data_IF_632122012156
#
_entry.id   IF_632122012156
#
_cell.length_a   1.000
_cell.length_b   1.000
_cell.length_c   1.000
_cell.angle_alpha   90.00
_cell.angle_beta   90.00
_cell.angle_gamma   90.00
#
_symmetry.space_group_name_H-M   'P 1'
#
loop_
_entity.id
_entity.type
_entity.pdbx_description
1 polymer ?
#
# COMPACT_ATOMS: atom_id res chain seq x y z
N UNK A 1 20.67 2.16 8.85
CA UNK A 1 20.28 1.36 8.26
C UNK A 1 21.06 0.31 7.95
N UNK A 2 20.67 -0.93 8.09
CA UNK A 2 21.27 -2.58 7.92
C UNK A 2 20.54 -2.83 6.33
N UNK A 3 21.65 -3.53 5.38
CA UNK A 3 21.04 -3.93 4.16
C UNK A 3 21.23 -5.36 4.33
N UNK A 4 19.97 -5.91 3.72
CA UNK A 4 19.33 -7.00 3.49
C UNK A 4 19.29 -7.80 2.28
N UNK A 5 19.84 -8.79 1.98
CA UNK A 5 19.56 -9.38 0.88
C UNK A 5 18.44 -9.69 1.05
N UNK A 6 17.46 -9.92 -0.44
CA UNK A 6 16.47 -9.60 -0.62
C UNK A 6 16.11 -10.52 -2.38
N UNK A 7 15.10 -10.98 -2.76
CA UNK A 7 14.56 -11.56 -3.66
C UNK A 7 13.53 -10.37 -4.36
N UNK A 8 14.60 -9.58 -5.32
CA UNK A 8 14.05 -8.57 -6.58
C UNK A 8 13.32 -9.20 -7.55
N UNK A 9 12.06 -8.79 -7.61
CA UNK A 9 11.17 -8.84 -8.83
C UNK A 9 11.47 -7.90 -10.62
N UNK A 10 11.50 -8.52 -11.16
CA UNK A 10 11.91 -7.07 -11.89
C UNK A 10 10.97 -7.47 -13.17
N UNK A 11 9.88 -6.08 -13.82
CA UNK A 11 9.44 -6.13 -15.12
C UNK A 11 9.75 -4.80 -15.87
N UNK A 12 9.29 -4.55 -16.93
CA UNK A 12 9.28 -3.29 -18.04
C UNK A 12 8.00 -3.44 -18.32
N UNK A 13 7.34 -2.33 -18.07
CA UNK A 13 6.10 -2.21 -19.50
C UNK A 13 5.60 -0.95 -18.91
N UNK A 14 4.05 -0.64 -19.65
CA UNK A 14 3.45 0.77 -19.15
C UNK A 14 2.77 1.08 -18.16
N UNK A 15 3.19 1.60 -16.95
CA UNK A 15 2.52 1.96 -15.80
C UNK A 15 2.30 3.62 -15.59
N UNK A 16 0.98 3.35 -14.42
CA UNK A 16 0.98 5.00 -14.11
C UNK A 16 1.81 5.24 -12.89
N UNK A 17 2.59 6.15 -13.33
CA UNK A 17 3.64 6.41 -12.14
C UNK A 17 3.67 8.15 -11.76
N UNK A 18 3.40 8.56 -10.83
CA UNK A 18 3.75 10.03 -10.79
C UNK A 18 4.28 10.40 -9.47
N UNK A 19 4.63 11.95 -9.45
CA UNK A 19 5.70 12.19 -8.14
C UNK A 19 4.88 12.90 -7.50
N UNK A 20 5.19 13.24 -6.08
CA UNK A 20 4.73 13.97 -5.09
C UNK A 20 6.16 14.71 -4.91
N UNK A 21 6.05 15.80 -5.07
CA UNK A 21 7.62 16.63 -5.90
C UNK A 21 7.38 16.98 -3.58
N UNK A 22 6.25 17.59 -3.05
CA UNK A 22 6.28 17.60 -1.47
C UNK A 22 7.18 16.31 -0.87
N UNK A 23 7.02 15.72 -0.96
CA UNK A 23 7.61 14.43 -0.28
C UNK A 23 8.64 14.00 -1.07
N UNK A 24 9.06 14.71 -2.15
CA UNK A 24 9.81 13.54 -3.03
C UNK A 24 9.62 11.81 -3.65
N UNK A 25 8.38 11.79 -3.39
CA UNK A 25 8.33 10.71 -3.05
C UNK A 25 7.68 10.04 -4.71
N UNK A 26 8.24 8.79 -5.30
CA UNK A 26 7.27 8.22 -6.35
C UNK A 26 6.28 7.41 -5.49
N UNK A 27 4.86 7.24 -6.46
CA UNK A 27 4.37 6.83 -6.41
C UNK A 27 3.93 5.95 -7.40
N UNK A 28 3.60 4.41 -7.82
CA UNK A 28 3.49 3.78 -8.71
C UNK A 28 2.09 2.74 -8.77
N UNK A 29 1.24 2.68 -9.93
CA UNK A 29 0.15 1.93 -9.49
C UNK A 29 0.45 0.58 -10.49
N UNK A 30 0.13 -0.67 -9.41
CA UNK A 30 0.09 -1.77 -10.41
C UNK A 30 -1.02 -2.90 -10.41
N UNK A 31 -1.92 -2.78 -11.92
CA UNK A 31 -2.91 -3.49 -11.79
C UNK A 31 -2.90 -4.75 -11.74
N UNK A 32 -4.08 -5.38 -10.96
CA UNK A 32 -4.18 -6.94 -10.97
C UNK A 32 -5.17 -7.38 -12.12
N UNK A 33 -4.84 -8.24 -11.99
CA UNK A 33 -5.94 -9.50 -13.95
C UNK A 33 -7.44 -8.81 -13.01
N UNK A 34 -8.24 -8.31 -14.52
CA UNK A 34 -9.29 -7.74 -14.50
C UNK A 34 -8.90 -6.38 -14.20
N UNK A 35 -8.35 -5.83 -13.64
CA UNK A 35 -8.25 -4.21 -13.57
C UNK A 35 -9.16 -3.62 -12.29
N UNK A 36 -9.67 -4.57 -11.79
CA UNK A 36 -10.51 -4.00 -10.82
C UNK A 36 -9.90 -3.63 -9.49
N UNK A 37 -8.78 -4.15 -9.13
CA UNK A 37 -7.78 -4.36 -8.30
C UNK A 37 -6.68 -3.53 -8.54
N UNK A 38 -6.34 -2.20 -7.58
CA UNK A 38 -4.74 -1.89 -8.08
C UNK A 38 -3.89 -1.82 -6.93
N UNK A 39 -2.30 -2.29 -7.23
CA UNK A 39 -1.60 -2.11 -6.03
C UNK A 39 -0.99 -0.62 -5.85
N UNK A 40 -1.04 0.19 -5.41
CA UNK A 40 -0.63 1.38 -5.08
C UNK A 40 0.61 1.61 -4.34
N UNK A 41 1.76 1.77 -4.78
CA UNK A 41 3.17 2.26 -4.13
C UNK A 41 3.67 3.06 -3.88
N UNK A 42 4.15 3.61 -2.65
CA UNK A 42 4.57 4.97 -2.52
C UNK A 42 5.94 4.97 -1.93
N UNK A 43 6.89 5.02 -2.55
CA UNK A 43 8.03 4.92 -2.37
C UNK A 43 8.97 6.48 -2.17
N UNK A 44 9.50 6.81 -0.69
CA UNK A 44 9.81 7.69 -1.06
C UNK A 44 11.21 8.13 -1.32
N UNK A 45 11.63 9.34 -1.94
CA UNK A 45 12.76 9.67 -2.23
C UNK A 45 13.77 9.46 -0.90
N UNK A 46 15.17 8.85 -1.88
CA UNK A 46 16.12 9.43 -0.36
C UNK A 46 16.39 10.60 0.27
N UNK A 47 16.18 10.71 1.52
CA UNK A 47 16.37 11.58 2.46
C UNK A 47 17.85 12.13 2.22
N UNK A 48 18.43 12.43 1.83
CA UNK A 48 19.81 13.14 2.01
C UNK A 48 20.11 13.99 3.10
N UNK A 49 19.19 14.56 4.55
CA UNK A 49 19.81 14.93 5.29
C UNK A 49 19.26 14.25 6.77
N UNK A 50 19.61 14.17 7.56
CA UNK A 50 19.53 13.47 8.86
C UNK A 50 18.17 13.85 9.79
N UNK A 51 17.02 14.62 8.92
CA UNK A 51 15.67 14.34 9.51
C UNK A 51 14.82 13.04 9.33
N UNK A 52 13.70 13.24 10.16
CA UNK A 52 12.37 12.36 9.89
C UNK A 52 12.49 11.15 8.70
N UNK A 53 12.69 9.87 8.68
CA UNK A 53 12.51 9.01 7.43
C UNK A 53 11.78 9.29 6.55
N UNK A 54 11.99 9.25 5.14
CA UNK A 54 11.24 9.64 4.20
C UNK A 54 9.79 9.28 4.19
N UNK A 55 9.12 7.97 4.57
CA UNK A 55 7.98 7.46 5.37
C UNK A 55 7.51 8.23 6.38
N UNK A 56 7.98 8.34 7.50
CA UNK A 56 7.23 9.47 8.40
C UNK A 56 6.66 10.45 7.99
N UNK A 57 7.68 11.35 6.90
CA UNK A 57 6.86 12.19 5.91
C UNK A 57 5.59 11.77 5.48
N UNK A 58 5.55 10.71 5.10
CA UNK A 58 4.41 10.59 4.33
C UNK A 58 3.63 9.76 5.16
N UNK A 59 3.95 9.60 6.40
CA UNK A 59 2.79 8.47 7.46
C UNK A 59 2.01 10.49 8.34
N UNK A 60 2.63 11.06 8.29
CA UNK A 60 2.50 12.38 8.97
C UNK A 60 1.14 13.00 8.10
N UNK A 61 1.44 13.04 6.91
CA UNK A 61 0.05 13.93 5.70
C UNK A 61 -0.70 12.91 5.31
N UNK A 62 -0.57 11.28 6.17
CA UNK A 62 -1.44 10.56 5.16
C UNK A 62 -2.94 10.60 5.76
N UNK A 63 -3.74 11.48 4.58
CA UNK A 63 -5.13 11.44 5.24
C UNK A 63 -6.22 10.25 3.89
N UNK A 64 -7.41 10.70 4.00
CA UNK A 64 -7.94 9.45 2.84
C UNK A 64 -7.92 10.47 1.70
N UNK A 65 -8.11 11.94 2.07
CA UNK A 65 -7.99 12.92 0.40
C UNK A 65 -6.95 13.55 0.21
N UNK A 66 -6.01 12.76 0.39
CA UNK A 66 -4.42 13.06 -0.08
C UNK A 66 -3.86 11.61 -0.37
N UNK A 67 -4.07 10.90 0.07
CA UNK A 67 -4.33 9.37 -0.79
C UNK A 67 -4.82 9.03 -1.82
N UNK A 68 -6.07 9.37 -2.02
CA UNK A 68 -7.03 9.85 -3.58
C UNK A 68 -6.51 10.87 -3.89
N UNK A 69 -6.05 12.09 -4.07
CA UNK A 69 -5.22 12.89 -4.61
C UNK A 69 -4.01 12.66 -5.24
N UNK A 70 -3.19 11.81 -4.62
CA UNK A 70 -2.10 11.09 -5.01
C UNK A 70 -1.94 10.04 -6.05
N UNK A 71 -3.09 9.51 -5.58
CA UNK A 71 -3.14 8.06 -6.56
C UNK A 71 -4.27 8.20 -7.62
N UNK A 72 -4.71 9.98 -7.89
CA UNK A 72 -5.75 10.21 -8.94
C UNK A 72 -5.22 10.37 -10.57
N UNK A 73 -5.62 10.51 -11.74
CA UNK A 73 -5.43 10.21 -13.00
C UNK A 73 -4.43 11.66 -13.14
N UNK A 74 -5.08 12.75 -12.41
CA UNK A 74 -4.42 14.13 -12.94
C UNK A 74 -2.68 14.12 -12.41
N UNK A 75 -2.65 13.22 -11.21
CA UNK A 75 -0.92 13.14 -10.54
C UNK A 75 -0.04 11.73 -11.26
N UNK A 76 -1.02 10.76 -11.61
CA UNK A 76 -0.28 9.49 -12.30
C UNK A 76 0.02 9.72 -13.84
N UNK A 77 0.94 9.37 -14.45
CA UNK A 77 0.53 9.43 -15.78
C UNK A 77 1.37 8.44 -16.46
N UNK A 78 0.53 7.58 -17.17
CA UNK A 78 0.97 6.35 -18.18
C UNK A 78 2.45 6.44 -18.97
N UNK A 79 3.68 5.49 -18.24
CA UNK A 79 4.87 5.42 -19.00
C UNK A 79 5.31 4.47 -19.11
N UNK A 80 6.44 4.65 -19.68
CA UNK A 80 7.23 3.10 -19.50
C UNK A 80 8.14 2.95 -18.55
N UNK A 81 8.09 2.18 -18.04
CA UNK A 81 8.87 2.14 -16.24
C UNK A 81 9.55 0.80 -16.24
N UNK A 82 10.61 0.49 -15.46
CA UNK A 82 11.13 -0.48 -14.98
C UNK A 82 11.23 -0.04 -13.81
N UNK A 83 10.44 -1.31 -13.69
CA UNK A 83 9.94 -1.66 -11.90
C UNK A 83 10.49 -2.47 -11.00
N UNK A 84 11.16 -2.14 -10.11
CA UNK A 84 11.84 -3.19 -9.04
C UNK A 84 11.56 -3.50 -7.62
N UNK A 85 10.81 -4.48 -7.41
CA UNK A 85 9.88 -4.82 -6.33
C UNK A 85 10.20 -5.90 -5.39
N UNK A 86 10.59 -5.90 -4.35
CA UNK A 86 10.86 -7.30 -3.44
C UNK A 86 9.63 -7.93 -3.18
N UNK A 87 9.97 -9.36 -3.45
CA UNK A 87 8.93 -10.48 -3.26
C UNK A 87 8.92 -10.68 -1.97
N UNK A 88 7.63 -10.81 -1.18
CA UNK A 88 7.48 -10.26 -0.10
C UNK A 88 6.10 -10.75 0.61
N UNK A 89 6.29 -11.60 1.54
CA UNK A 89 4.90 -11.91 2.63
C UNK A 89 4.84 -11.25 4.02
N UNK A 90 3.33 -10.49 4.13
CA UNK A 90 3.17 -9.82 5.30
C UNK A 90 2.35 -10.74 5.98
N UNK A 91 2.74 -11.47 7.27
CA UNK A 91 1.23 -11.78 7.84
C UNK A 91 0.79 -10.91 9.09
N UNK A 92 -0.15 -10.50 9.72
CA UNK A 92 -0.27 -9.97 11.15
C UNK A 92 -1.41 -10.16 11.80
N UNK A 93 -1.20 -10.53 13.11
CA UNK A 93 -2.57 -10.92 13.96
C UNK A 93 -2.42 -9.50 14.66
N UNK A 94 -3.31 -8.80 14.86
CA UNK A 94 -3.81 -7.58 15.29
C UNK A 94 -5.12 -7.66 16.83
N UNK A 95 -5.01 -7.83 17.71
CA UNK A 95 -6.12 -7.12 19.33
C UNK A 95 -6.05 -6.02 18.66
N UNK A 96 -7.39 -5.65 18.39
CA UNK A 96 -7.87 -4.61 17.94
C UNK A 96 -8.45 -3.40 18.98
N UNK A 97 -8.82 -4.28 20.30
CA UNK A 97 -9.74 -4.24 21.84
C UNK A 97 -9.04 -2.66 21.56
N UNK A 98 -7.90 -2.66 22.02
CA UNK A 98 -7.14 -0.84 22.70
C UNK A 98 -7.24 0.06 21.10
N UNK A 99 -7.14 -0.44 20.22
CA UNK A 99 -7.17 0.56 19.02
C UNK A 99 -8.56 1.06 18.60
N UNK A 100 -9.61 0.31 19.06
CA UNK A 100 -11.08 0.66 18.88
C UNK A 100 -11.40 1.62 20.06
N UNK A 101 -10.73 1.24 21.07
CA UNK A 101 -11.51 2.05 22.72
C UNK A 101 -10.92 3.22 22.55
N UNK A 102 -9.28 3.93 21.46
CA UNK A 102 -8.48 4.55 21.81
C UNK A 102 -9.03 5.73 20.30
N UNK A 103 -9.72 5.05 19.47
CA UNK A 103 -10.55 5.79 18.40
C UNK A 103 -11.91 6.15 18.69
N UNK A 104 -12.67 5.41 19.88
CA UNK A 104 -13.34 5.97 21.10
C UNK A 104 -14.68 4.96 20.89
N UNK A 105 -14.48 3.74 20.60
CA UNK A 105 -15.66 3.07 20.20
C UNK A 105 -15.47 2.64 21.75
N UNK A 106 -15.91 2.69 22.89
CA UNK A 106 -15.37 1.94 24.21
C UNK A 106 -16.13 1.71 25.59
N UNK A 107 -17.81 2.19 24.91
CA UNK A 107 -19.32 1.52 25.12
C UNK A 107 -19.40 0.13 25.09
N UNK A 108 -19.62 -0.44 23.86
CA UNK A 108 -19.24 -1.88 23.36
C UNK A 108 -18.52 -2.73 24.35
N UNK A 109 -17.34 -2.31 24.63
CA UNK A 109 -16.89 -3.35 25.49
C UNK A 109 -16.92 -3.10 27.16
N UNK A 110 -17.74 -2.29 27.11
CA UNK A 110 -17.97 -1.67 29.26
C UNK A 110 -19.50 -2.83 28.89
N UNK A 111 -19.79 -3.61 30.05
CA UNK A 111 -20.67 -4.06 30.59
C UNK A 111 -21.83 -3.20 31.27
N UNK A 112 -21.35 -2.46 31.75
CA UNK A 112 -22.82 -1.42 32.05
C UNK A 112 -22.96 -0.45 31.34
N UNK A 113 -22.51 -0.22 30.33
CA UNK A 113 -22.76 0.56 28.92
C UNK A 113 -23.20 0.43 27.73
N UNK A 114 -22.64 -1.36 27.39
CA UNK A 114 -22.69 -1.55 26.17
C UNK A 114 -24.45 -1.55 25.99
N UNK A 115 -25.07 -1.04 24.74
CA UNK A 115 -26.59 -1.42 24.61
C UNK A 115 -26.53 -2.61 23.10
N UNK A 116 -26.86 -3.55 23.58
CA UNK A 116 -26.79 -4.51 22.49
C UNK A 116 -28.12 -5.61 22.16
N UNK A 117 -29.24 -4.57 22.73
CA UNK A 117 -30.66 -5.05 23.24
C UNK A 117 -31.20 -4.96 21.70
N UNK A 118 -30.93 -5.02 20.59
CA UNK A 118 -31.36 -5.46 19.26
C UNK A 118 -31.13 -6.72 19.17
N UNK A 119 -29.86 -7.87 19.35
CA UNK A 119 -29.19 -8.43 19.35
C UNK A 119 -29.80 -9.60 20.12
N UNK A 120 -30.03 -9.47 21.13
CA UNK A 120 -30.48 -10.48 22.18
C UNK A 120 -31.24 -9.31 23.35
N UNK A 121 -32.08 -10.24 24.28
CA UNK A 121 -32.81 -10.14 25.26
C UNK A 121 -31.68 -10.05 26.78
N UNK A 122 -30.77 -10.38 26.28
CA UNK A 122 -29.99 -10.71 27.54
C UNK A 122 -29.45 -9.08 28.22
N UNK A 123 -29.22 -9.07 29.22
CA UNK A 123 -28.54 -7.79 30.08
C UNK A 123 -27.28 -7.01 30.14
N UNK A 124 -26.19 -8.44 29.67
CA UNK A 124 -24.78 -8.61 29.94
C UNK A 124 -24.06 -8.87 28.85
N UNK A 125 -24.05 -8.67 27.31
CA UNK A 125 -23.38 -8.82 25.98
C UNK A 125 -23.01 -7.25 26.00
N UNK A 126 -21.49 -8.10 26.05
CA UNK A 126 -20.30 -6.95 25.68
C UNK A 126 -19.64 -7.56 24.52
N UNK A 127 -18.74 -7.26 23.67
CA UNK A 127 -17.98 -7.34 22.87
C UNK A 127 -16.46 -7.53 23.55
N UNK A 128 -16.40 -8.85 23.98
CA UNK A 128 -15.03 -8.97 24.33
C UNK A 128 -13.80 -8.86 23.70
N UNK A 129 -13.46 -9.65 22.99
CA UNK A 129 -11.99 -9.20 22.22
C UNK A 129 -12.71 -9.07 20.30
N UNK A 130 -11.45 -8.71 19.72
CA UNK A 130 -11.73 -8.48 18.17
C UNK A 130 -10.47 -8.43 17.70
N UNK A 131 -10.00 -9.80 16.94
CA UNK A 131 -8.80 -10.41 16.74
C UNK A 131 -8.78 -9.94 15.09
N UNK A 132 -8.03 -9.14 14.21
CA UNK A 132 -7.81 -8.93 13.18
C UNK A 132 -6.80 -9.85 12.50
N UNK A 133 -7.00 -10.95 11.38
CA UNK A 133 -5.75 -11.50 11.08
C UNK A 133 -5.65 -11.04 9.46
N UNK A 134 -4.53 -10.51 9.09
CA UNK A 134 -4.47 -10.25 7.45
C UNK A 134 -2.96 -11.06 6.92
N UNK A 135 -3.06 -11.75 5.74
CA UNK A 135 -1.91 -11.99 5.21
C UNK A 135 -2.18 -11.33 3.33
N UNK A 136 -0.86 -10.85 3.35
CA UNK A 136 -0.71 -10.49 1.65
C UNK A 136 0.47 -11.21 1.42
N UNK A 137 0.87 -11.85 0.00
CA UNK A 137 1.78 -12.42 -0.36
C UNK A 137 1.69 -11.69 -1.10
N UNK A 138 3.35 -11.07 -2.08
CA UNK A 138 3.19 -10.62 -3.26
C UNK A 138 4.43 -11.40 -4.22
N UNK A 139 3.90 -11.76 -5.11
CA UNK A 139 4.80 -12.26 -5.94
C UNK A 139 4.50 -12.33 -7.11
N UNK A 140 5.23 -12.92 -8.39
CA UNK A 140 5.67 -12.76 -9.78
C UNK A 140 4.06 -13.28 -10.69
N UNK A 141 3.86 -14.99 -9.62
CA UNK A 141 2.62 -15.08 -10.90
C UNK A 141 1.38 -14.13 -10.21
N UNK A 142 1.39 -13.66 -8.90
CA UNK A 142 -0.04 -13.07 -8.78
C UNK A 142 -0.53 -11.27 -9.33
N UNK A 143 1.15 -10.76 -9.78
CA UNK A 143 0.93 -9.07 -10.50
C UNK A 143 1.28 -9.24 -12.14
N UNK A 144 1.62 -10.88 -12.16
CA UNK A 144 1.65 -10.67 -13.75
C UNK A 144 0.73 -11.78 -14.49
N UNK A 145 -0.53 -11.44 -14.57
CA UNK A 145 -1.81 -12.14 -14.93
C UNK A 145 -1.98 -10.89 -16.38
N UNK A 146 -1.15 -9.52 -16.32
CA UNK A 146 -1.03 -8.45 -17.43
C UNK A 146 -0.11 -8.83 -18.38
N UNK A 147 0.34 -9.86 -18.85
CA UNK A 147 1.59 -10.15 -20.17
C UNK A 147 0.77 -9.49 -21.19
N UNK A 148 1.86 -8.90 -22.19
CA UNK A 148 3.24 -9.05 -22.28
C UNK A 148 3.72 -8.29 -23.35
N UNK A 149 4.88 -7.60 -23.89
CA UNK A 149 5.46 -7.53 -25.01
C UNK A 149 7.25 -7.88 -24.66
N UNK A 150 7.95 -8.98 -25.72
CA UNK A 150 8.79 -8.49 -25.95
C UNK A 150 9.92 -7.94 -26.29
N UNK A 151 10.89 -8.00 -25.84
CA UNK A 151 11.77 -7.01 -25.69
C UNK A 151 12.81 -7.42 -27.62
N UNK A 152 12.36 -6.56 -28.22
CA UNK A 152 13.32 -5.77 -29.15
C UNK A 152 14.03 -4.71 -28.95
N UNK A 153 15.29 -4.42 -28.90
CA UNK A 153 16.18 -3.78 -28.45
C UNK A 153 16.60 -3.47 -30.30
N UNK A 154 16.19 -1.93 -30.58
CA UNK A 154 16.33 -1.26 -31.58
C UNK A 154 17.33 -0.16 -30.64
N UNK A 155 18.29 0.55 -31.17
CA UNK A 155 19.19 1.83 -31.18
C UNK A 155 18.23 2.52 -32.13
N UNK A 156 17.49 3.20 -31.46
CA UNK A 156 17.16 4.63 -31.87
C UNK A 156 16.78 5.73 -30.78
N UNK A 157 17.24 6.69 -30.69
CA UNK A 157 16.40 8.11 -30.08
C UNK A 157 15.74 7.44 -28.53
N UNK A 158 16.81 7.81 -27.37
CA UNK A 158 15.84 6.93 -26.24
C UNK A 158 14.76 8.09 -25.75
N UNK A 159 13.56 6.82 -25.93
CA UNK A 159 12.67 7.39 -24.46
C UNK A 159 12.69 7.19 -23.54
N UNK A 160 12.88 7.95 -22.64
CA UNK A 160 13.28 8.42 -21.32
C UNK A 160 12.64 7.03 -20.47
N UNK A 161 13.05 6.06 -20.33
CA UNK A 161 12.74 4.79 -19.38
C UNK A 161 13.03 5.17 -18.01
N UNK A 162 11.35 5.47 -17.14
CA UNK A 162 11.95 5.77 -15.38
C UNK A 162 12.09 4.48 -14.80
N UNK A 163 12.49 4.45 -13.71
CA UNK A 163 12.90 3.50 -12.85
C UNK A 163 11.84 3.63 -11.72
N UNK A 164 11.62 2.26 -11.19
CA UNK A 164 10.90 2.71 -9.63
C UNK A 164 11.45 1.41 -9.48
N UNK A 165 12.33 1.30 -7.97
CA UNK A 165 13.27 0.68 -7.31
C UNK A 165 13.22 0.36 -5.97
N UNK A 166 12.05 -0.11 -5.90
CA UNK A 166 11.59 -0.39 -4.13
C UNK A 166 12.97 -0.97 -3.37
N UNK A 167 13.96 -0.26 -2.97
CA UNK A 167 14.71 -1.16 -2.66
C UNK A 167 15.17 -0.46 -1.30
N UNK A 168 13.90 0.08 -0.55
CA UNK A 168 14.06 0.44 0.70
C UNK A 168 12.29 0.81 1.30
N UNK A 169 12.31 1.14 2.45
CA UNK A 169 11.08 0.94 3.17
C UNK A 169 9.82 2.07 2.52
N UNK A 170 8.70 1.15 1.74
CA UNK A 170 7.84 2.21 1.20
C UNK A 170 6.32 1.70 1.97
N UNK A 171 5.45 2.17 1.88
CA UNK A 171 3.99 2.23 2.16
C UNK A 171 3.34 1.76 0.56
N UNK A 172 2.70 0.65 0.92
CA UNK A 172 1.51 -0.05 -0.30
C UNK A 172 0.15 -0.18 0.14
N UNK A 173 -0.80 -0.11 -0.81
CA UNK A 173 -2.65 -0.54 -0.70
C UNK A 173 -2.68 -0.83 -1.78
N UNK A 174 -4.22 -1.97 -1.40
CA UNK A 174 -4.15 -2.59 -2.37
C UNK A 174 -5.86 -1.67 -2.35
N UNK A 175 -6.32 -1.07 -3.82
CA UNK A 175 -7.63 -0.38 -3.77
C UNK A 175 -8.83 -1.25 -4.61
N UNK A 176 -9.74 -1.23 -4.43
CA UNK A 176 -10.72 -1.54 -5.46
C UNK A 176 -11.19 -0.09 -6.84
N UNK A 177 -10.94 -0.17 -7.93
CA UNK A 177 -10.97 0.69 -8.48
C UNK A 177 -12.27 1.37 -8.81
N UNK A 178 -12.95 0.43 -9.03
CA UNK A 178 -14.80 0.97 -9.41
C UNK A 178 -15.38 1.76 -7.69
N UNK A 179 -14.99 1.93 -6.82
CA UNK A 179 -15.17 2.11 -5.19
C UNK A 179 -14.30 3.25 -4.80
N UNK A 180 -13.42 2.71 -5.52
CA UNK A 180 -11.77 3.46 -4.52
C UNK A 180 -12.25 3.57 -3.01
N UNK A 181 -12.00 1.57 -2.63
CA UNK A 181 -12.10 1.45 -1.25
C UNK A 181 -10.63 0.83 -1.18
N UNK A 182 -10.10 1.42 -0.13
CA UNK A 182 -8.95 0.22 0.57
C UNK A 182 -9.64 -0.86 0.92
N UNK A 183 -8.98 -1.98 0.48
CA UNK A 183 -8.77 -3.65 0.91
C UNK A 183 -7.49 -3.33 1.63
N UNK A 184 -6.44 -3.39 1.51
CA UNK A 184 -5.19 -3.37 2.25
C UNK A 184 -4.52 -2.86 2.35
N UNK A 185 -3.70 -2.30 3.75
CA UNK A 185 -2.74 -1.25 3.58
C UNK A 185 -1.70 -1.32 4.63
N UNK A 186 -0.27 -1.34 3.75
CA UNK A 186 0.64 -1.90 4.92
C UNK A 186 1.84 -1.10 4.54
N UNK A 187 2.58 -1.71 5.20
CA UNK A 187 3.95 -0.86 5.48
C UNK A 187 5.36 -1.93 5.03
N UNK A 188 5.81 -1.59 4.07
CA UNK A 188 7.13 -2.74 4.23
C UNK A 188 8.63 -1.96 4.56
N UNK A 189 9.22 -2.50 5.50
CA UNK A 189 10.19 -2.30 5.98
C UNK A 189 11.71 -3.02 5.51
N UNK A 190 11.11 -4.34 5.82
CA UNK A 190 12.20 -5.23 5.59
C UNK A 190 11.55 -6.58 5.02
N UNK A 191 11.34 -6.74 3.81
CA UNK A 191 10.78 -8.02 3.21
C UNK A 191 11.58 -9.34 3.45
#
# INVERSE_FOLDING_TARGET
NRIKPVQMMYQKGKFKLGYIEEMGAQILELPYAQKSLSMIILLPGDVADGSLSGLEQIESRMTYENLMLWASSENMFETTVEVYLPRFKLEGTFNLNEVLQEMGMTDIFTESKADLSAMTFAKSLVLSNVVHKAYVEVNEEGTVAAAGTGASIVRRSLPLTEVFMANHPFLFFIRHNPTNTTIFFGKLCSP
#
